data_IF_321499594827
#
_entry.id   IF_321499594827
#
_cell.length_a   1.000
_cell.length_b   1.000
_cell.length_c   1.000
_cell.angle_alpha   90.00
_cell.angle_beta   90.00
_cell.angle_gamma   90.00
#
_symmetry.space_group_name_H-M   'P 1'
#
loop_
_entity.id
_entity.type
_entity.pdbx_description
1 polymer ?
#
# COMPACT_ATOMS: atom_id res chain seq x y z
N UNK A 1 -1.29 -7.28 -5.34
CA UNK A 1 -2.21 -6.35 -6.05
C UNK A 1 -2.67 -6.47 -7.38
N UNK A 2 -4.18 -5.78 -8.01
CA UNK A 2 -4.13 -6.06 -9.32
C UNK A 2 -3.81 -4.76 -9.77
N UNK A 3 -3.58 -3.86 -9.54
CA UNK A 3 -2.85 -2.75 -9.89
C UNK A 3 -2.37 -1.87 -8.97
N UNK A 4 -1.52 -0.83 -9.82
CA UNK A 4 -1.10 0.35 -9.16
C UNK A 4 -0.54 1.18 -10.46
N UNK A 5 -0.16 2.46 -10.10
CA UNK A 5 0.44 3.60 -11.27
C UNK A 5 1.23 3.91 -10.91
N UNK A 6 2.24 4.36 -11.74
CA UNK A 6 4.15 4.61 -11.83
C UNK A 6 4.24 5.02 -10.66
N UNK A 7 3.82 6.40 -9.72
CA UNK A 7 4.43 7.43 -9.08
C UNK A 7 4.45 5.81 -7.58
N UNK A 8 3.21 4.98 -7.74
CA UNK A 8 3.17 4.25 -6.61
C UNK A 8 4.08 3.06 -6.77
N UNK A 9 4.54 2.61 -7.87
CA UNK A 9 5.80 1.97 -7.81
C UNK A 9 7.27 2.47 -7.52
N UNK A 10 7.29 4.02 -7.93
CA UNK A 10 8.55 4.76 -7.55
C UNK A 10 8.34 5.10 -5.88
N UNK A 11 7.15 5.20 -5.51
CA UNK A 11 7.92 5.43 -4.26
C UNK A 11 7.99 4.55 -3.22
N UNK A 12 7.61 3.21 -4.08
CA UNK A 12 7.50 1.67 -2.99
C UNK A 12 9.15 0.98 -3.94
N UNK A 13 9.93 2.09 -4.60
CA UNK A 13 11.19 1.62 -5.36
C UNK A 13 10.91 -0.08 -5.96
N UNK A 14 9.42 -0.32 -6.85
CA UNK A 14 9.51 -1.26 -7.40
C UNK A 14 9.74 -1.17 -8.92
N UNK A 15 9.77 -2.14 -9.51
CA UNK A 15 9.54 -2.44 -10.80
C UNK A 15 7.85 -2.35 -11.24
N UNK A 16 7.34 -1.51 -11.89
CA UNK A 16 5.54 -1.40 -12.64
C UNK A 16 5.45 -3.51 -12.89
N UNK A 17 6.48 -3.95 -13.44
CA UNK A 17 5.92 -5.49 -13.97
C UNK A 17 6.60 -6.68 -12.83
N UNK A 18 6.91 -6.02 -12.05
CA UNK A 18 7.35 -7.30 -10.81
C UNK A 18 6.09 -6.91 -9.42
N UNK A 19 5.86 -5.39 -9.66
CA UNK A 19 4.76 -5.15 -8.56
C UNK A 19 2.73 -5.99 -8.33
N UNK A 20 3.05 -6.26 -9.82
CA UNK A 20 1.80 -7.43 -9.98
C UNK A 20 1.50 -8.80 -9.10
N UNK A 21 0.50 -9.15 -8.29
CA UNK A 21 0.68 -10.34 -7.38
C UNK A 21 0.69 -9.87 -5.97
N UNK A 22 1.86 -8.77 -5.74
CA UNK A 22 2.16 -9.04 -4.51
C UNK A 22 1.41 -8.29 -3.87
N UNK A 23 1.37 -9.02 -2.41
CA UNK A 23 0.15 -8.27 -1.79
C UNK A 23 0.89 -7.04 -1.00
N UNK A 24 -0.50 -6.18 -1.08
CA UNK A 24 0.19 -5.05 -0.04
C UNK A 24 1.18 -5.09 1.55
N UNK A 25 0.84 -6.43 1.93
CA UNK A 25 0.99 -6.34 3.24
C UNK A 25 2.76 -6.92 2.88
N UNK A 26 3.03 -7.59 2.31
CA UNK A 26 4.26 -7.87 1.73
C UNK A 26 5.17 -6.93 1.39
N UNK A 27 4.73 -6.13 0.28
CA UNK A 27 5.03 -5.01 -0.01
C UNK A 27 5.54 -3.94 1.45
N UNK A 28 4.89 -3.99 2.19
CA UNK A 28 5.10 -2.94 3.23
C UNK A 28 6.29 -3.52 4.31
N UNK A 29 5.75 -4.69 4.10
CA UNK A 29 7.41 -5.19 5.59
C UNK A 29 8.54 -5.28 4.81
N UNK A 30 8.47 -5.56 3.32
CA UNK A 30 9.59 -5.18 2.62
C UNK A 30 10.13 -3.78 3.02
N UNK A 31 9.38 -2.75 2.84
CA UNK A 31 9.74 -1.55 2.66
C UNK A 31 10.44 -0.68 3.90
N UNK A 32 9.47 -1.69 5.48
CA UNK A 32 10.18 -1.22 6.34
C UNK A 32 11.17 -1.81 6.93
N UNK A 33 11.43 -2.94 6.57
CA UNK A 33 12.68 -3.76 6.23
C UNK A 33 14.01 -3.25 5.99
N UNK A 34 13.66 -2.52 4.99
CA UNK A 34 14.71 -1.97 3.86
C UNK A 34 15.07 -0.29 4.87
N UNK A 35 14.18 0.07 5.61
CA UNK A 35 13.78 1.58 6.05
C UNK A 35 13.63 2.61 4.94
N UNK A 36 12.95 1.72 3.63
CA UNK A 36 12.64 2.89 2.21
C UNK A 36 11.45 3.26 2.68
N UNK A 37 10.96 3.74 1.47
CA UNK A 37 9.26 4.40 0.96
C UNK A 37 8.79 4.94 1.74
N UNK A 38 7.96 4.43 2.64
CA UNK A 38 7.12 4.80 3.62
C UNK A 38 7.64 4.92 4.95
N UNK A 39 7.53 6.38 5.80
CA UNK A 39 8.05 6.68 6.96
C UNK A 39 6.87 5.80 8.05
N UNK A 40 7.33 4.88 8.22
CA UNK A 40 6.23 4.46 9.51
C UNK A 40 6.69 4.38 11.02
N UNK A 41 5.76 5.12 11.63
CA UNK A 41 6.41 5.86 13.49
C UNK A 41 5.70 4.39 13.68
N UNK A 42 6.79 3.26 13.71
CA UNK A 42 6.33 2.49 14.90
C UNK A 42 7.25 1.22 14.55
N UNK A 43 7.78 0.56 16.00
CA UNK A 43 8.79 -0.49 16.20
C UNK A 43 8.58 -1.70 15.79
N UNK A 44 6.84 -1.97 15.56
CA UNK A 44 6.85 -3.71 14.76
C UNK A 44 5.79 -3.28 14.05
N UNK A 45 6.56 -3.26 12.74
CA UNK A 45 5.31 -3.64 11.40
C UNK A 45 4.21 -4.35 11.55
N UNK A 46 4.31 -5.45 12.17
CA UNK A 46 3.25 -6.31 12.35
C UNK A 46 1.78 -5.73 13.17
N UNK A 47 1.83 -4.75 14.41
CA UNK A 47 1.32 -4.14 15.12
C UNK A 47 -0.05 -3.02 13.99
N UNK A 48 1.54 -2.19 12.84
CA UNK A 48 1.02 -1.60 12.49
C UNK A 48 0.12 -2.00 11.00
N UNK A 49 0.43 -2.87 10.91
CA UNK A 49 -0.29 -3.68 9.80
C UNK A 49 -1.75 -4.36 10.36
N UNK A 50 -1.86 -5.04 11.30
CA UNK A 50 -3.04 -5.12 12.25
C UNK A 50 -3.86 -3.81 12.28
N UNK A 51 -3.98 -3.03 12.89
CA UNK A 51 -4.01 -1.51 13.13
C UNK A 51 -4.77 -1.10 11.85
N UNK A 52 -3.72 -1.07 11.17
CA UNK A 52 -4.10 -0.45 9.34
C UNK A 52 -5.17 -1.11 8.90
N UNK A 53 -4.88 -2.46 8.81
CA UNK A 53 -6.46 -3.80 8.60
C UNK A 53 -7.59 -3.23 9.28
N UNK A 54 -7.43 -2.91 10.25
CA UNK A 54 -8.51 -3.10 10.91
C UNK A 54 -9.74 -1.69 10.88
N UNK A 55 -8.67 -0.50 10.51
CA UNK A 55 -9.28 1.00 10.30
C UNK A 55 -9.57 1.03 8.41
N UNK A 56 -8.67 -0.17 7.47
CA UNK A 56 -9.12 -0.15 6.03
C UNK A 56 -10.29 -1.06 5.75
N UNK A 57 -10.49 -2.06 6.64
CA UNK A 57 -11.65 -2.93 6.47
C UNK A 57 -12.94 -2.54 6.06
N UNK A 58 -12.93 -1.31 6.60
CA UNK A 58 -14.27 -0.63 6.77
C UNK A 58 -14.56 0.18 5.65
N UNK A 59 -13.94 0.48 4.78
CA UNK A 59 -13.99 1.47 3.59
C UNK A 59 -13.72 0.82 2.36
N UNK A 60 -14.53 0.58 1.28
CA UNK A 60 -13.56 0.08 0.27
C UNK A 60 -13.21 0.88 -0.57
N UNK A 61 -13.35 2.39 -0.77
CA UNK A 61 -12.02 3.43 -0.65
C UNK A 61 -11.64 4.60 0.25
N UNK A 62 -10.29 4.53 -0.02
CA UNK A 62 -9.81 5.20 1.30
C UNK A 62 -8.62 6.28 0.84
N UNK A 63 -8.78 7.50 0.76
CA UNK A 63 -7.51 8.27 0.99
C UNK A 63 -6.94 8.42 2.09
N UNK A 64 -5.63 8.41 1.96
CA UNK A 64 -4.61 8.69 3.23
C UNK A 64 -3.22 9.30 2.83
N UNK A 65 -2.63 10.25 3.73
CA UNK A 65 -1.24 11.08 3.40
C UNK A 65 -0.13 9.85 3.62
N UNK A 66 0.47 9.76 2.83
CA UNK A 66 2.12 9.41 3.51
C UNK A 66 3.58 10.29 3.56
N UNK A 67 3.88 10.05 4.44
CA UNK A 67 5.62 10.66 4.67
C UNK A 67 6.30 9.66 4.40
N UNK A 68 7.28 9.86 3.07
CA UNK A 68 8.51 8.86 2.68
C UNK A 68 9.39 9.46 3.78
N UNK A 69 10.44 8.49 3.63
CA UNK A 69 12.15 8.58 4.25
C UNK A 69 12.92 9.79 3.96
N UNK A 70 12.47 9.93 2.46
CA UNK A 70 12.78 11.17 1.74
C UNK A 70 12.43 12.36 1.67
N UNK A 71 11.64 12.31 3.13
CA UNK A 71 11.11 13.93 3.64
C UNK A 71 9.92 14.14 2.05
N UNK A 72 9.53 13.74 1.21
CA UNK A 72 8.41 13.62 0.44
C UNK A 72 7.03 13.40 0.76
N UNK A 73 6.12 13.74 0.60
CA UNK A 73 4.47 13.50 1.10
C UNK A 73 4.06 12.87 -0.08
N UNK A 74 2.83 12.21 -0.24
CA UNK A 74 2.18 12.02 -1.39
C UNK A 74 1.36 11.42 -0.80
N UNK A 75 -0.32 11.49 -0.86
CA UNK A 75 -2.06 11.15 -1.19
C UNK A 75 -2.12 10.03 -2.15
N UNK A 76 -1.99 8.53 -0.99
CA UNK A 76 -2.47 7.67 -1.32
C UNK A 76 -3.88 7.20 -1.53
N UNK A 77 -4.08 6.95 -2.68
CA UNK A 77 -5.74 6.41 -2.75
C UNK A 77 -5.86 5.00 -2.68
N UNK A 78 -6.23 4.20 -1.85
CA UNK A 78 -6.81 2.51 -1.90
C UNK A 78 -8.22 2.51 -2.27
N UNK A 79 -8.36 1.21 -3.56
CA UNK A 79 -9.63 0.54 -3.74
C UNK A 79 -9.77 -1.10 -3.53
N UNK A 80 -10.59 -1.52 -2.99
CA UNK A 80 -10.89 -2.83 -2.99
C UNK A 80 -11.64 -2.97 -3.96
N UNK A 81 -11.18 -3.54 -5.00
CA UNK A 81 -11.56 -4.09 -6.17
C UNK A 81 -13.47 -5.31 -5.58
N UNK A 82 -14.62 -4.58 -5.57
CA UNK A 82 -15.43 -5.83 -5.38
C UNK A 82 -16.18 -6.25 -6.51
N UNK A 83 -14.97 -7.60 -6.73
CA UNK A 83 -15.64 -8.38 -7.64
C UNK A 83 -16.41 -9.43 -6.99
N UNK A 84 -18.00 -9.53 -6.42
CA UNK A 84 -18.66 -10.22 -6.60
C UNK A 84 -18.12 -11.36 -7.62
N UNK A 85 -18.20 -12.66 -7.16
CA UNK A 85 -17.02 -13.85 -8.09
C UNK A 85 -15.55 -13.34 -8.02
N UNK A 86 -15.14 -13.77 -7.28
CA UNK A 86 -14.23 -14.84 -7.43
C UNK A 86 -13.02 -14.80 -6.16
N UNK A 87 -13.49 -15.84 -4.90
CA UNK A 87 -12.29 -15.81 -4.46
C UNK A 87 -11.50 -15.12 -3.58
N UNK A 88 -11.34 -13.94 -2.92
CA UNK A 88 -10.76 -13.59 -1.68
C UNK A 88 -10.58 -12.24 -2.89
N UNK A 89 -10.76 -10.97 -2.09
CA UNK A 89 -10.92 -9.60 -2.10
C UNK A 89 -8.82 -9.06 -2.46
N UNK A 90 -9.21 -8.81 -4.06
CA UNK A 90 -7.47 -8.10 -4.61
C UNK A 90 -7.68 -7.03 -4.39
N UNK A 91 -6.97 -6.31 -3.59
CA UNK A 91 -6.55 -4.60 -3.87
C UNK A 91 -5.91 -3.85 -4.87
N UNK A 92 -6.41 -3.12 -5.36
CA UNK A 92 -6.47 -1.96 -6.32
C UNK A 92 -5.94 -0.84 -5.63
N UNK A 93 -4.33 0.10 -6.23
CA UNK A 93 -3.79 0.57 -5.56
C UNK A 93 -4.22 2.03 -6.97
N UNK A 94 -4.55 3.38 -6.33
CA UNK A 94 -4.31 4.41 -7.35
C UNK A 94 -4.04 5.66 -6.60
N UNK A 95 -2.89 6.06 -7.16
CA UNK A 95 -2.23 7.11 -6.08
C UNK A 95 -2.49 8.51 -7.08
N UNK A 96 -3.19 9.97 -6.68
CA UNK A 96 -3.42 10.66 -6.79
C UNK A 96 -2.51 11.64 -6.97
N UNK A 97 -1.44 12.39 -7.67
CA UNK A 97 -0.62 13.27 -7.64
C UNK A 97 -1.00 14.82 -7.73
#
# INVERSE_FOLDING_TARGET
MLGCNLAFCDIFYQDPRSIQGISFDDLTRFSFRKGKAVRFDADNIEDWLAQAKQHWWQNPFRLFEVDLTDCRWFLLSRQVASMLYMAGRKMVGMVLA
#
